data_IF_314870735921
#
_entry.id   IF_314870735921
#
_cell.length_a   1.000
_cell.length_b   1.000
_cell.length_c   1.000
_cell.angle_alpha   90.00
_cell.angle_beta   90.00
_cell.angle_gamma   90.00
#
_symmetry.space_group_name_H-M   'P 1'
#
loop_
_entity.id
_entity.type
_entity.pdbx_description
1 polymer ?
#
# COMPACT_ATOMS: atom_id res chain seq x y z
N UNK A 1 13.29 -20.54 -8.65
CA UNK A 1 12.81 -20.94 -10.36
C UNK A 1 12.76 -19.29 -10.61
N UNK A 2 13.54 -18.54 -11.52
CA UNK A 2 13.36 -17.65 -11.82
C UNK A 2 12.68 -17.27 -13.27
N UNK A 3 11.24 -16.82 -12.84
CA UNK A 3 10.19 -16.33 -13.60
C UNK A 3 10.50 -15.24 -14.81
N UNK A 4 9.94 -15.91 -15.92
CA UNK A 4 10.06 -15.29 -17.38
C UNK A 4 9.32 -14.14 -17.07
N UNK A 5 10.28 -12.87 -16.61
CA UNK A 5 10.50 -11.60 -16.59
C UNK A 5 9.38 -10.96 -17.94
N UNK A 6 9.98 -11.17 -19.39
CA UNK A 6 10.04 -10.51 -20.21
C UNK A 6 8.28 -10.96 -20.67
N UNK A 7 7.82 -12.18 -20.38
CA UNK A 7 7.00 -12.35 -20.16
C UNK A 7 5.32 -11.79 -19.33
N UNK A 8 6.05 -11.96 -18.60
CA UNK A 8 5.26 -11.30 -17.67
C UNK A 8 4.57 -9.62 -17.46
N UNK A 9 6.02 -8.90 -17.95
CA UNK A 9 5.59 -7.56 -18.41
C UNK A 9 4.83 -7.18 -19.47
N UNK A 10 5.07 -8.31 -21.08
CA UNK A 10 4.33 -7.76 -21.76
C UNK A 10 2.60 -8.72 -21.42
N UNK A 11 2.68 -9.38 -20.36
CA UNK A 11 0.95 -9.88 -19.97
C UNK A 11 0.49 -8.65 -19.31
N UNK A 12 1.51 -7.65 -18.51
CA UNK A 12 0.90 -7.33 -17.49
C UNK A 12 0.45 -5.75 -18.37
N UNK A 13 0.96 -5.24 -19.26
CA UNK A 13 0.92 -4.43 -20.39
C UNK A 13 -0.23 -4.64 -21.18
N UNK A 14 -0.76 -6.18 -22.15
CA UNK A 14 -1.99 -6.11 -22.21
C UNK A 14 -2.67 -6.02 -21.54
N UNK A 15 -3.07 -6.47 -20.42
CA UNK A 15 -4.04 -6.34 -19.45
C UNK A 15 -4.41 -4.98 -19.07
N UNK A 16 -3.57 -3.78 -18.50
CA UNK A 16 -3.64 -2.53 -18.45
C UNK A 16 -4.12 -1.74 -19.83
N UNK A 17 -3.71 -1.83 -20.59
CA UNK A 17 -4.23 -1.75 -22.73
C UNK A 17 -5.97 -2.03 -22.49
N UNK A 18 -5.98 -3.27 -21.65
CA UNK A 18 -7.36 -3.83 -22.03
C UNK A 18 -8.41 -3.36 -21.13
N UNK A 19 -7.68 -2.51 -19.96
CA UNK A 19 -8.44 -1.96 -18.94
C UNK A 19 -8.64 -0.55 -19.29
N UNK A 20 -7.54 0.36 -19.97
CA UNK A 20 -8.00 1.38 -20.89
C UNK A 20 -8.70 1.66 -21.92
N UNK A 21 -8.90 0.32 -22.52
CA UNK A 21 -9.42 -0.08 -23.91
C UNK A 21 -10.88 0.41 -23.80
N UNK A 22 -11.36 -0.54 -22.51
CA UNK A 22 -12.80 -1.15 -22.39
C UNK A 22 -13.68 0.19 -21.90
N UNK A 23 -13.38 1.47 -21.70
CA UNK A 23 -14.60 2.49 -21.44
C UNK A 23 -14.72 3.37 -22.89
N UNK A 24 -13.89 2.88 -24.14
CA UNK A 24 -14.19 3.43 -25.15
C UNK A 24 -13.25 4.94 -25.20
N UNK A 25 -12.82 5.54 -24.44
CA UNK A 25 -12.24 7.10 -24.19
C UNK A 25 -11.06 7.17 -25.14
N UNK A 26 -11.46 7.52 -26.64
CA UNK A 26 -10.19 7.89 -26.85
C UNK A 26 -9.09 8.88 -26.00
N UNK A 27 -9.29 9.57 -25.60
CA UNK A 27 -8.95 10.71 -24.65
C UNK A 27 -7.80 9.54 -24.17
N UNK A 28 -8.31 8.70 -22.80
CA UNK A 28 -8.03 7.70 -21.95
C UNK A 28 -6.55 7.06 -22.68
N UNK A 29 -6.82 6.29 -23.90
CA UNK A 29 -5.97 5.36 -24.43
C UNK A 29 -5.06 6.31 -25.42
N UNK A 30 -4.74 7.60 -25.91
CA UNK A 30 -4.03 8.52 -25.74
C UNK A 30 -3.03 8.70 -24.43
N UNK A 31 -3.43 8.92 -23.50
CA UNK A 31 -3.02 9.41 -22.64
C UNK A 31 -2.23 8.32 -22.22
N UNK A 32 -2.99 7.17 -22.21
CA UNK A 32 -2.10 5.68 -21.43
C UNK A 32 -0.84 5.45 -22.79
N UNK A 33 -1.45 5.19 -23.49
CA UNK A 33 -0.23 5.22 -24.72
C UNK A 33 1.27 5.85 -24.92
N UNK A 34 1.02 7.65 -24.44
CA UNK A 34 1.90 8.14 -24.07
C UNK A 34 2.88 7.89 -22.73
N UNK A 35 1.88 7.43 -21.95
CA UNK A 35 2.84 6.81 -20.28
C UNK A 35 3.39 5.79 -20.42
N UNK A 36 3.10 4.87 -21.22
CA UNK A 36 3.03 3.35 -21.21
C UNK A 36 4.50 3.21 -22.10
N UNK A 37 5.02 4.17 -23.26
CA UNK A 37 5.73 3.92 -24.10
C UNK A 37 7.07 4.24 -23.18
N UNK A 38 6.65 5.41 -22.58
CA UNK A 38 7.65 6.00 -21.81
C UNK A 38 8.08 5.05 -20.62
N UNK A 39 6.88 4.45 -19.61
CA UNK A 39 6.80 3.63 -18.79
C UNK A 39 7.75 2.15 -19.03
N UNK A 40 7.21 2.07 -20.38
CA UNK A 40 8.20 0.63 -20.73
C UNK A 40 9.42 0.29 -20.88
N UNK A 41 10.06 1.75 -21.53
CA UNK A 41 11.87 1.88 -21.77
C UNK A 41 12.47 2.25 -20.31
N UNK A 42 11.58 3.04 -19.52
CA UNK A 42 11.82 3.30 -18.26
C UNK A 42 12.23 2.02 -16.46
N UNK A 43 10.62 1.07 -17.23
CA UNK A 43 10.91 -0.47 -16.43
C UNK A 43 12.11 -1.32 -16.82
N UNK A 44 11.95 -1.52 -18.06
CA UNK A 44 13.45 -1.87 -18.61
C UNK A 44 14.51 -1.59 -18.15
N UNK A 45 14.84 -0.40 -17.97
CA UNK A 45 16.01 0.44 -17.22
C UNK A 45 16.27 0.00 -16.17
N UNK A 46 15.13 0.27 -15.25
CA UNK A 46 15.16 -0.05 -13.86
C UNK A 46 15.60 -1.40 -13.19
N UNK A 47 15.11 -2.14 -14.39
CA UNK A 47 15.41 -4.09 -14.23
C UNK A 47 16.94 -4.67 -13.39
N UNK A 48 17.66 -3.54 -13.83
CA UNK A 48 19.15 -3.69 -13.63
C UNK A 48 19.68 -2.95 -12.27
N UNK A 49 19.01 -2.02 -11.83
CA UNK A 49 19.86 -0.42 -11.15
C UNK A 49 19.08 -0.45 -9.61
N UNK A 50 17.41 -0.51 -9.68
CA UNK A 50 16.90 -0.47 -8.00
C UNK A 50 15.43 -1.01 -8.30
N UNK A 51 14.91 -1.09 -6.80
CA UNK A 51 13.82 -1.00 -6.87
C UNK A 51 12.42 -0.63 -7.83
N UNK A 52 11.36 -2.17 -7.28
CA UNK A 52 11.21 -3.07 -6.60
C UNK A 52 11.44 -4.01 -6.92
N UNK A 53 11.45 -5.08 -6.42
CA UNK A 53 11.68 -6.36 -7.01
C UNK A 53 10.79 -7.12 -7.49
N UNK A 54 10.98 -7.99 -8.20
CA UNK A 54 9.69 -8.07 -9.16
C UNK A 54 7.99 -8.87 -8.08
N UNK A 55 9.05 -9.56 -7.06
CA UNK A 55 7.87 -9.92 -6.21
C UNK A 55 7.09 -8.74 -5.66
N UNK A 56 7.66 -7.46 -5.23
CA UNK A 56 7.27 -6.35 -4.58
C UNK A 56 5.62 -5.99 -5.22
N UNK A 57 6.02 -5.68 -6.62
CA UNK A 57 5.18 -5.64 -7.63
C UNK A 57 4.25 -6.70 -7.83
N UNK A 58 4.34 -8.01 -7.90
CA UNK A 58 3.49 -8.85 -7.71
C UNK A 58 2.41 -8.72 -7.07
N UNK A 59 3.06 -8.28 -5.80
CA UNK A 59 2.05 -8.40 -4.86
C UNK A 59 0.96 -7.49 -4.33
N UNK A 60 1.44 -6.06 -5.39
CA UNK A 60 0.55 -5.00 -5.20
C UNK A 60 -0.63 -5.13 -6.32
N UNK A 61 -0.27 -5.89 -7.21
CA UNK A 61 -1.22 -6.26 -8.23
C UNK A 61 -2.17 -7.62 -7.72
N UNK A 62 -1.77 -8.30 -6.77
CA UNK A 62 -2.63 -9.41 -6.42
C UNK A 62 -3.89 -8.72 -5.16
N UNK A 63 -3.22 -7.57 -4.55
CA UNK A 63 -4.04 -7.24 -3.72
C UNK A 63 -5.59 -6.24 -4.27
N UNK A 64 -4.69 -5.45 -5.57
CA UNK A 64 -5.87 -5.01 -6.43
C UNK A 64 -6.72 -5.63 -6.86
N UNK A 65 -6.19 -6.92 -7.56
CA UNK A 65 -7.17 -8.14 -8.22
C UNK A 65 -8.15 -8.72 -7.03
N UNK A 66 -7.29 -8.95 -6.10
CA UNK A 66 -8.50 -9.33 -4.84
C UNK A 66 -10.01 -8.24 -4.11
N UNK A 67 -9.17 -6.97 -4.25
CA UNK A 67 -10.25 -5.93 -4.12
C UNK A 67 -11.02 -5.44 -5.28
N UNK A 68 -10.68 -5.65 -6.53
CA UNK A 68 -11.57 -5.60 -7.83
C UNK A 68 -12.59 -6.68 -7.67
N UNK A 69 -12.63 -7.85 -7.17
CA UNK A 69 -13.12 -9.06 -7.16
C UNK A 69 -14.10 -8.93 -6.01
N UNK A 70 -13.95 -8.16 -4.89
CA UNK A 70 -14.73 -7.85 -3.88
C UNK A 70 -16.05 -7.30 -4.64
N UNK A 71 -17.42 -7.47 -3.40
CA UNK A 71 -18.38 -6.35 -3.67
C UNK A 71 -18.38 -4.98 -2.84
N UNK A 72 -16.99 -4.67 -2.94
CA UNK A 72 -16.87 -3.91 -2.23
C UNK A 72 -15.99 -2.50 -2.98
N UNK A 73 -17.35 -1.75 -3.29
CA UNK A 73 -16.66 -0.65 -4.52
C UNK A 73 -15.54 0.90 -3.50
N UNK A 74 -15.85 1.03 -2.62
CA UNK A 74 -14.67 1.44 -1.62
C UNK A 74 -13.54 0.96 -1.37
N UNK A 75 -13.41 -0.63 -1.49
CA UNK A 75 -12.16 -1.06 -1.29
C UNK A 75 -11.40 -1.60 -3.01
N UNK A 76 -12.03 -1.06 -3.81
CA UNK A 76 -11.68 -1.32 -5.29
C UNK A 76 -11.09 -0.22 -5.58
N UNK A 77 -11.74 1.42 -5.57
CA UNK A 77 -11.85 2.44 -5.86
C UNK A 77 -10.31 2.69 -4.83
N UNK A 78 -10.27 2.00 -3.69
CA UNK A 78 -8.90 2.99 -2.64
C UNK A 78 -7.43 1.83 -3.04
N UNK A 79 -7.75 0.35 -3.44
CA UNK A 79 -6.39 -0.37 -4.48
C UNK A 79 -6.06 0.79 -5.37
N UNK A 80 -7.32 0.66 -6.40
CA UNK A 80 -6.84 1.72 -7.47
C UNK A 80 -5.97 2.39 -7.17
N UNK A 81 -6.46 3.57 -6.34
CA UNK A 81 -5.68 4.60 -6.02
C UNK A 81 -4.67 5.11 -5.48
N UNK A 82 -4.73 4.03 -4.81
CA UNK A 82 -3.21 3.24 -4.26
C UNK A 82 -1.64 2.73 -5.01
N UNK A 83 -2.69 2.28 -6.14
CA UNK A 83 -1.54 1.72 -7.04
C UNK A 83 -1.03 2.89 -8.36
N UNK A 84 -2.26 3.70 -7.95
CA UNK A 84 -1.80 4.53 -8.97
C UNK A 84 -0.54 5.77 -8.36
N UNK A 85 -0.96 5.93 -7.09
CA UNK A 85 0.07 6.56 -6.15
C UNK A 85 1.20 6.53 -6.19
N UNK A 86 1.13 4.73 -6.13
CA UNK A 86 2.78 3.96 -6.28
C UNK A 86 3.28 4.13 -7.63
N UNK A 87 2.51 3.77 -8.52
CA UNK A 87 3.31 4.65 -10.15
C UNK A 87 4.00 5.98 -10.14
N UNK A 88 2.88 7.00 -9.63
CA UNK A 88 3.42 8.21 -9.97
C UNK A 88 4.61 8.97 -8.69
N UNK A 89 4.50 8.30 -7.75
CA UNK A 89 5.84 8.33 -6.90
C UNK A 89 7.26 7.77 -7.72
N UNK A 90 7.18 6.60 -8.09
CA UNK A 90 8.06 5.71 -9.69
C UNK A 90 8.17 6.45 -10.02
N UNK A 91 7.96 7.39 -10.81
CA UNK A 91 7.89 8.25 -11.77
C UNK A 91 8.16 9.75 -11.43
N UNK A 92 7.96 10.14 -10.53
CA UNK A 92 8.61 11.00 -10.22
C UNK A 92 10.36 11.12 -9.19
N UNK A 93 10.62 9.80 -9.00
CA UNK A 93 12.48 9.53 -8.36
C UNK A 93 12.65 9.17 -9.73
N UNK A 94 12.20 8.29 -10.53
CA UNK A 94 13.08 8.39 -12.22
C UNK A 94 13.74 9.47 -12.75
N UNK A 95 12.83 10.58 -12.23
CA UNK A 95 13.09 11.95 -13.38
C UNK A 95 14.33 12.85 -12.36
N UNK A 96 15.13 12.32 -11.31
CA UNK A 96 15.78 12.57 -10.12
C UNK A 96 15.06 14.23 -9.84
N UNK A 97 13.62 14.16 -9.75
CA UNK A 97 12.74 15.11 -9.20
C UNK A 97 12.33 15.37 -7.98
N UNK A 98 13.16 14.36 -6.88
CA UNK A 98 12.55 14.06 -5.46
C UNK A 98 13.92 13.73 -5.04
N UNK A 99 14.82 14.72 -4.36
CA UNK A 99 15.34 13.30 -3.16
C UNK A 99 13.98 13.06 -2.51
N UNK A 100 13.61 12.10 -2.02
CA UNK A 100 12.90 11.63 -0.39
C UNK A 100 13.45 11.50 0.32
N UNK A 101 14.19 13.46 0.82
CA UNK A 101 15.16 13.18 1.86
C UNK A 101 14.61 12.96 3.29
N UNK A 102 15.02 11.95 3.88
CA UNK A 102 14.34 11.09 4.72
C UNK A 102 15.46 9.87 5.14
N UNK A 103 15.07 9.69 6.58
CA UNK A 103 15.63 8.78 7.22
C UNK A 103 14.75 7.43 6.63
N UNK A 104 15.36 5.93 7.53
CA UNK A 104 15.30 4.98 7.43
C UNK A 104 13.26 5.00 7.97
N UNK A 105 13.56 5.57 9.42
CA UNK A 105 12.18 5.75 9.96
C UNK A 105 10.83 6.70 8.63
N UNK A 106 11.79 7.53 8.73
CA UNK A 106 10.67 8.61 7.59
C UNK A 106 9.92 7.64 6.79
N UNK A 107 10.98 6.59 5.97
CA UNK A 107 10.29 5.92 5.07
C UNK A 107 9.06 4.67 5.63
N UNK A 108 9.92 4.43 6.86
CA UNK A 108 8.64 3.24 7.27
C UNK A 108 7.09 3.64 7.79
N UNK A 109 7.59 4.94 8.16
CA UNK A 109 6.11 6.07 8.62
C UNK A 109 5.46 6.39 7.60
N UNK A 110 5.93 6.87 6.22
CA UNK A 110 5.24 7.16 5.37
C UNK A 110 4.56 5.83 5.04
N UNK A 111 5.23 4.76 4.35
CA UNK A 111 5.15 3.19 4.60
C UNK A 111 3.71 2.71 4.96
N UNK A 112 4.07 2.54 6.52
CA UNK A 112 2.66 2.14 7.47
C UNK A 112 1.52 3.31 7.66
N UNK A 113 1.43 4.28 6.97
CA UNK A 113 0.28 5.64 7.14
C UNK A 113 -0.51 5.45 6.16
N UNK A 114 0.49 4.80 5.14
CA UNK A 114 -0.38 4.63 3.47
C UNK A 114 -0.99 3.23 3.60
N UNK A 115 -0.52 2.59 3.85
CA UNK A 115 -0.40 0.80 3.37
C UNK A 115 -1.35 0.54 5.13
N UNK A 116 -2.15 1.01 5.85
CA UNK A 116 -1.95 0.71 7.22
C UNK A 116 -3.40 -0.36 7.38
N UNK A 117 -4.13 -0.49 6.40
CA UNK A 117 -5.09 -1.33 6.30
C UNK A 117 -4.92 -2.63 5.46
N UNK A 118 -3.54 -2.52 5.05
CA UNK A 118 -3.24 -4.03 4.61
C UNK A 118 -2.36 -4.77 5.67
N UNK A 119 -2.77 -6.25 5.36
CA UNK A 119 -1.32 -7.36 6.00
C UNK A 119 -0.02 -6.31 5.40
N UNK A 120 0.91 -5.95 6.55
CA UNK A 120 2.26 -5.56 6.75
C UNK A 120 3.18 -6.01 7.53
N UNK A 121 4.58 -7.03 6.48
CA UNK A 121 5.41 -7.67 7.04
C UNK A 121 6.21 -6.41 7.63
N UNK A 122 6.43 -6.82 8.20
CA UNK A 122 7.70 -5.59 8.97
C UNK A 122 9.05 -5.92 8.70
N UNK A 123 9.29 -7.51 8.38
CA UNK A 123 10.66 -7.80 8.17
C UNK A 123 10.91 -7.20 6.43
N UNK A 124 9.78 -7.64 5.56
CA UNK A 124 9.91 -7.03 4.64
C UNK A 124 10.28 -5.69 4.03
N UNK A 125 9.17 -5.18 4.80
CA UNK A 125 8.98 -3.40 4.59
C UNK A 125 10.37 -2.45 5.08
N UNK A 126 11.19 -3.45 6.16
CA UNK A 126 12.58 -2.58 6.83
C UNK A 126 13.85 -3.60 5.45
N UNK A 127 13.79 -3.98 5.06
CA UNK A 127 14.56 -5.06 4.19
C UNK A 127 14.44 -4.39 2.89
N UNK A 128 13.13 -4.09 2.38
CA UNK A 128 12.92 -3.75 1.25
C UNK A 128 12.28 -2.24 1.03
N UNK A 129 11.87 -1.76 2.24
CA UNK A 129 11.51 -0.23 1.45
C UNK A 129 12.63 0.55 2.64
N UNK A 130 12.91 0.42 3.84
CA UNK A 130 13.74 0.90 4.19
C UNK A 130 15.47 0.71 4.39
N UNK A 131 15.23 -0.12 3.49
CA UNK A 131 16.56 -0.68 3.39
C UNK A 131 17.92 -1.04 4.07
N UNK A 132 17.23 -1.26 5.50
CA UNK A 132 18.11 -1.67 7.16
C UNK A 132 17.44 -2.87 7.17
N UNK A 133 18.42 -3.79 8.47
CA UNK A 133 17.75 -4.83 8.81
C UNK A 133 16.68 -4.58 10.14
N UNK A 134 15.57 -5.58 10.25
CA UNK A 134 14.20 -5.16 11.32
C UNK A 134 14.72 -4.81 11.99
N UNK A 135 15.53 -5.30 12.92
CA UNK A 135 16.16 -5.18 14.18
C UNK A 135 16.64 -3.40 14.40
N UNK A 136 17.50 -2.62 13.46
CA UNK A 136 18.11 -1.61 13.42
C UNK A 136 16.62 -0.58 13.28
N UNK A 137 15.97 -1.06 11.80
CA UNK A 137 14.72 -0.37 11.82
C UNK A 137 13.82 -0.13 13.29
N UNK A 138 13.40 -0.89 14.12
CA UNK A 138 12.91 -0.95 15.36
C UNK A 138 13.58 -0.36 16.26
N UNK A 139 15.01 -0.51 16.06
CA UNK A 139 16.05 0.78 17.55
C UNK A 139 15.66 1.95 16.63
N UNK A 140 15.62 2.21 15.45
CA UNK A 140 15.58 3.71 14.88
C UNK A 140 14.00 4.24 15.61
N UNK A 141 13.49 3.48 15.06
CA UNK A 141 11.72 3.94 14.51
C UNK A 141 11.61 4.43 16.59
N UNK A 142 12.21 3.41 17.40
CA UNK A 142 12.00 3.80 18.70
C UNK A 142 12.28 5.19 19.22
N UNK A 143 13.71 5.20 19.14
CA UNK A 143 14.33 6.25 19.15
C UNK A 143 13.51 7.89 18.90
N UNK A 144 12.92 7.76 17.62
CA UNK A 144 12.25 9.13 16.67
C UNK A 144 10.77 9.00 17.71
N UNK A 145 9.70 8.02 17.32
CA UNK A 145 8.55 7.92 17.91
C UNK A 145 8.28 7.04 19.31
N UNK A 146 9.27 6.73 19.79
CA UNK A 146 8.81 6.26 20.81
C UNK A 146 8.42 4.35 21.11
N UNK A 147 7.98 3.90 20.34
CA UNK A 147 7.52 2.91 19.74
C UNK A 147 8.11 2.27 18.38
N UNK A 148 7.89 0.84 18.29
CA UNK A 148 8.16 -0.13 17.20
C UNK A 148 7.08 0.11 16.25
N UNK A 149 7.65 -0.52 14.93
CA UNK A 149 6.61 0.09 13.55
C UNK A 149 5.36 -0.35 13.89
N UNK A 150 5.33 -1.97 14.20
CA UNK A 150 3.71 -2.35 14.21
C UNK A 150 3.21 -1.65 15.45
N UNK A 151 3.80 -1.20 16.49
CA UNK A 151 2.79 -0.44 17.78
C UNK A 151 2.33 1.02 17.10
N UNK A 152 3.25 0.96 16.67
CA UNK A 152 2.83 2.65 15.52
C UNK A 152 2.06 2.35 14.39
N UNK A 153 1.84 0.75 13.58
CA UNK A 153 0.58 0.56 12.85
C UNK A 153 -0.45 0.38 13.40
N UNK A 154 -0.56 -0.31 14.56
CA UNK A 154 -1.37 -0.31 15.66
C UNK A 154 -2.05 0.96 16.13
N UNK A 155 -1.63 1.73 15.96
CA UNK A 155 -2.25 3.45 16.72
C UNK A 155 -2.92 3.74 15.53
N UNK A 156 -2.02 4.13 14.29
CA UNK A 156 -2.74 4.88 13.24
C UNK A 156 -4.61 3.97 12.95
N UNK A 157 -4.80 2.11 13.25
CA UNK A 157 -5.89 2.06 12.90
C UNK A 157 -6.43 2.20 14.13
N UNK A 158 -6.49 2.32 15.52
CA UNK A 158 -6.99 2.28 16.26
C UNK A 158 -7.58 4.04 16.02
N UNK A 159 -6.68 5.18 15.59
CA UNK A 159 -7.45 6.56 15.40
C UNK A 159 -8.47 6.14 14.16
N UNK A 160 -7.82 5.85 13.13
CA UNK A 160 -9.13 5.66 12.31
C UNK A 160 -10.26 5.02 12.47
N UNK A 161 -9.94 3.93 13.18
CA UNK A 161 -11.30 3.25 13.45
C UNK A 161 -12.30 3.82 14.55
N UNK A 162 -11.47 4.88 15.44
CA UNK A 162 -12.46 5.55 16.19
C UNK A 162 -13.02 7.17 15.41
N UNK A 163 -12.44 7.72 14.60
CA UNK A 163 -12.57 8.58 13.57
C UNK A 163 -14.09 7.46 12.25
N UNK A 164 -14.03 6.60 11.91
CA UNK A 164 -14.68 5.54 11.19
C UNK A 164 -16.10 5.28 12.69
N UNK A 165 -16.00 5.16 13.69
CA UNK A 165 -17.52 5.17 14.45
C UNK A 165 -17.68 6.08 14.97
N UNK A 166 -17.47 7.47 14.84
CA UNK A 166 -17.70 8.73 15.22
C UNK A 166 -18.36 9.48 14.33
N UNK A 167 -18.29 8.90 13.00
CA UNK A 167 -18.58 9.75 11.54
C UNK A 167 -19.60 8.59 11.19
N UNK A 168 -20.10 7.70 11.73
CA UNK A 168 -21.08 6.47 10.78
C UNK A 168 -22.01 5.47 11.75
N UNK A 169 -23.12 5.13 11.57
CA UNK A 169 -23.29 3.91 11.85
C UNK A 169 -22.97 2.42 11.29
N UNK A 170 -21.78 2.36 11.02
CA UNK A 170 -20.86 0.70 10.30
C UNK A 170 -21.14 -0.15 11.65
N UNK A 171 -21.44 -1.13 11.02
CA UNK A 171 -20.67 -2.40 12.34
C UNK A 171 -19.34 -2.72 12.91
N UNK A 172 -19.35 -2.79 13.65
CA UNK A 172 -18.06 -2.97 14.26
C UNK A 172 -16.98 -3.88 13.57
N UNK A 173 -17.65 -4.70 13.06
CA UNK A 173 -16.82 -5.84 12.02
C UNK A 173 -16.62 -5.27 10.92
N UNK A 174 -17.44 -4.47 9.97
CA UNK A 174 -16.83 -3.53 8.91
C UNK A 174 -16.09 -2.65 9.20
N UNK A 175 -15.95 -1.64 9.97
CA UNK A 175 -14.87 -0.74 10.66
C UNK A 175 -13.54 -1.83 10.92
N UNK A 176 -13.15 -2.91 11.78
CA UNK A 176 -12.54 -4.00 12.40
C UNK A 176 -11.24 -4.46 10.66
N UNK A 177 -12.46 -4.69 9.57
CA UNK A 177 -11.53 -4.99 7.88
C UNK A 177 -11.15 -3.76 7.65
N UNK A 178 -12.16 -2.69 7.73
CA UNK A 178 -11.43 -1.23 7.17
C UNK A 178 -10.43 -1.09 7.61
N UNK A 179 -9.75 -1.33 8.68
CA UNK A 179 -8.63 -0.84 9.63
C UNK A 179 -7.13 -1.58 9.38
N UNK A 180 -7.54 -2.67 9.03
CA UNK A 180 -7.09 -4.07 8.85
C UNK A 180 -6.99 -5.14 9.26
N UNK A 181 -7.71 -5.28 10.44
CA UNK A 181 -8.15 -6.33 11.27
C UNK A 181 -8.81 -7.95 10.36
N UNK A 182 -8.25 -8.82 9.73
CA UNK A 182 -9.23 -10.26 9.74
C UNK A 182 -10.38 -11.01 10.95
N UNK A 183 -9.74 -10.12 12.27
CA UNK A 183 -10.78 -10.58 12.85
C UNK A 183 -11.46 -9.53 14.10
N UNK A 184 -12.88 -9.58 14.02
CA UNK A 184 -13.73 -8.25 14.73
C UNK A 184 -12.89 -8.58 16.19
N UNK A 185 -13.19 -9.83 17.31
CA UNK A 185 -12.72 -10.20 17.94
C UNK A 185 -10.95 -9.57 18.55
N UNK A 186 -10.37 -9.79 17.64
CA UNK A 186 -8.81 -9.15 17.86
C UNK A 186 -9.14 -7.18 17.86
N UNK A 187 -10.06 -7.01 16.93
CA UNK A 187 -9.52 -5.70 16.92
C UNK A 187 -10.46 -5.03 17.81
N UNK A 188 -11.59 -5.67 18.47
CA UNK A 188 -12.18 -5.07 19.94
C UNK A 188 -11.10 -5.19 20.83
N UNK A 189 -10.54 -6.03 21.16
CA UNK A 189 -9.49 -6.06 22.59
C UNK A 189 -8.42 -5.11 22.24
N UNK A 190 -8.03 -5.01 20.97
CA UNK A 190 -6.89 -3.96 20.86
C UNK A 190 -7.74 -2.56 20.82
N UNK A 191 -8.67 -2.23 20.30
CA UNK A 191 -9.69 -1.25 20.50
C UNK A 191 -9.77 -0.64 21.91
N UNK A 192 -9.90 -1.70 22.56
CA UNK A 192 -10.48 -1.27 24.14
C UNK A 192 -9.26 -1.06 24.97
N UNK A 193 -7.86 -1.95 24.78
CA UNK A 193 -6.49 -1.84 24.97
C UNK A 193 -6.51 -0.50 24.79
N UNK A 194 -6.48 0.45 23.63
CA UNK A 194 -6.17 1.58 23.23
C UNK A 194 -6.96 3.03 23.80
N UNK A 195 -8.50 2.67 23.65
CA UNK A 195 -9.27 3.96 24.08
C UNK A 195 -10.31 3.62 25.41
N UNK A 196 -9.97 2.43 26.07
CA UNK A 196 -10.08 1.99 27.53
C UNK A 196 -11.60 1.66 27.13
N UNK A 197 -12.57 1.95 26.16
CA UNK A 197 -14.07 1.51 25.80
C UNK A 197 -13.93 0.41 24.47
N UNK A 198 -14.86 -0.12 24.61
CA UNK A 198 -15.25 -1.36 23.61
C UNK A 198 -15.45 0.06 22.28
N UNK A 199 -15.60 -0.81 21.44
CA UNK A 199 -16.29 0.04 20.05
C UNK A 199 -17.59 0.14 19.64
N UNK A 200 -18.43 -0.24 20.14
CA UNK A 200 -19.73 -0.66 20.41
C UNK A 200 -20.46 0.36 21.31
N UNK A 201 -19.76 1.10 22.12
CA UNK A 201 -19.71 1.62 23.16
C UNK A 201 -19.16 3.55 23.26
N UNK A 202 -18.03 3.43 21.75
CA UNK A 202 -17.45 4.67 21.33
C UNK A 202 -18.46 5.34 20.49
N UNK A 203 -19.01 6.40 21.20
CA UNK A 203 -19.97 7.11 20.48
C UNK A 203 -19.89 8.58 21.31
#
# INVERSE_FOLDING_TARGET
MRGDYERFHLEDMALHRIVIETPGLAALVRSWNLVSEELDAWILQVKFTNWPSLMALYREHEYLVDAWNSDDDDAAAGATHHHLEAGWYRVAMAQDALPIEGTAVDRAASFLSTHYASSIDVKWMAENICFVSPSHLTRLFRAQFGKAPYAWLRQIRMERAAELIAGCARSVSAVARQVGYRNASHFVRDFRAYHGVTPGKFH
#
